data_IF_593626111235
#
_entry.id   IF_593626111235
#
_cell.length_a   1.000
_cell.length_b   1.000
_cell.length_c   1.000
_cell.angle_alpha   90.00
_cell.angle_beta   90.00
_cell.angle_gamma   90.00
#
_symmetry.space_group_name_H-M   'P 1'
#
loop_
_entity.id
_entity.type
_entity.pdbx_description
1 polymer ?
#
# COMPACT_ATOMS: atom_id res chain seq x y z
N UNK A 1 -15.10 -28.29 -10.80
CA UNK A 1 -14.41 -27.41 -10.29
C UNK A 1 -12.89 -27.41 -11.32
N UNK A 2 -12.56 -26.84 -11.83
CA UNK A 2 -11.51 -26.37 -12.28
C UNK A 2 -9.98 -25.92 -11.95
N UNK A 3 -9.38 -26.80 -11.50
CA UNK A 3 -7.88 -26.51 -11.08
C UNK A 3 -6.96 -25.50 -12.02
N UNK A 4 -7.62 -25.16 -12.66
CA UNK A 4 -6.78 -24.25 -13.44
C UNK A 4 -5.77 -23.41 -12.69
N UNK A 5 -4.69 -22.97 -13.10
CA UNK A 5 -3.19 -22.65 -12.47
C UNK A 5 -3.48 -21.04 -13.00
N UNK A 6 -3.52 -20.66 -14.04
CA UNK A 6 -3.71 -19.37 -14.38
C UNK A 6 -5.25 -18.79 -13.61
N UNK A 7 -6.61 -18.95 -13.56
CA UNK A 7 -7.54 -18.29 -12.69
C UNK A 7 -7.41 -18.56 -11.58
N UNK A 8 -6.61 -19.79 -10.79
CA UNK A 8 -6.34 -20.55 -9.33
C UNK A 8 -5.21 -18.65 -9.01
N UNK A 9 -4.96 -18.25 -9.41
CA UNK A 9 -3.76 -17.31 -9.16
C UNK A 9 -3.45 -15.95 -9.57
N UNK A 10 -4.95 -16.00 -10.64
CA UNK A 10 -4.72 -14.59 -11.65
C UNK A 10 -5.55 -13.33 -10.17
N UNK A 11 -4.48 -12.45 -10.49
CA UNK A 11 -4.79 -11.04 -10.12
C UNK A 11 -5.36 -10.15 -11.28
N UNK A 12 -5.56 -10.67 -11.98
CA UNK A 12 -5.90 -9.74 -13.29
C UNK A 12 -7.45 -8.69 -13.08
N UNK A 13 -7.45 -8.05 -12.96
CA UNK A 13 -9.23 -6.91 -12.44
C UNK A 13 -9.13 -6.39 -11.26
N UNK A 14 -8.18 -7.13 -10.64
CA UNK A 14 -8.49 -6.22 -8.83
C UNK A 14 -7.85 -5.41 -8.71
N UNK A 15 -8.23 -4.76 -7.49
CA UNK A 15 -7.53 -3.40 -6.90
C UNK A 15 -6.57 -3.50 -6.06
N UNK A 16 -5.67 -3.21 -6.01
CA UNK A 16 -4.47 -3.11 -5.21
C UNK A 16 -3.68 -1.92 -4.29
N UNK A 17 -3.73 -1.52 -3.33
CA UNK A 17 -2.66 -0.58 -2.29
C UNK A 17 -1.57 -1.54 -2.15
N UNK A 18 -0.33 -0.54 -2.71
CA UNK A 18 1.08 -0.78 -2.06
C UNK A 18 1.39 0.61 -1.56
N UNK A 19 1.53 0.62 -0.20
CA UNK A 19 2.05 1.21 0.82
C UNK A 19 4.34 1.53 0.10
N UNK A 20 4.56 2.71 0.41
CA UNK A 20 5.80 2.50 0.17
C UNK A 20 6.28 2.50 -1.55
N UNK A 21 5.69 2.62 -2.40
CA UNK A 21 5.47 2.09 -3.66
C UNK A 21 6.37 2.99 -4.46
N UNK A 22 6.97 4.11 -3.85
CA UNK A 22 7.75 4.97 -5.07
C UNK A 22 9.27 4.37 -5.46
N UNK A 23 9.67 3.59 -5.20
CA UNK A 23 10.71 2.92 -4.86
C UNK A 23 11.11 1.04 -4.35
N UNK A 24 12.56 0.59 -4.98
CA UNK A 24 12.94 -0.87 -4.42
C UNK A 24 11.87 -1.57 -4.76
N UNK A 25 11.58 -2.63 -3.44
CA UNK A 25 10.96 -3.52 -3.47
C UNK A 25 9.03 -3.34 -3.50
N UNK A 26 8.49 -1.93 -2.93
CA UNK A 26 6.99 -1.65 -3.37
C UNK A 26 7.11 -0.88 -4.28
N UNK A 27 7.95 -0.77 -5.27
CA UNK A 27 7.81 -0.23 -6.85
C UNK A 27 7.74 -1.54 -7.89
N UNK A 28 8.98 -2.03 -7.32
CA UNK A 28 8.59 -3.64 -7.80
C UNK A 28 7.47 -4.41 -7.87
N UNK A 29 6.95 -4.19 -7.12
CA UNK A 29 5.73 -4.96 -6.63
C UNK A 29 4.35 -4.67 -7.54
N UNK A 30 4.26 -3.23 -7.43
CA UNK A 30 3.43 -2.32 -7.77
C UNK A 30 3.60 -2.48 -9.23
N UNK A 31 5.16 -2.43 -9.87
CA UNK A 31 4.87 -2.71 -11.53
C UNK A 31 4.83 -4.04 -11.84
N UNK A 32 5.05 -5.82 -10.92
CA UNK A 32 4.75 -6.91 -11.03
C UNK A 32 2.79 -7.05 -11.22
N UNK A 33 2.05 -5.80 -10.59
CA UNK A 33 0.67 -5.63 -10.33
C UNK A 33 0.32 -5.09 -11.41
N UNK A 34 0.97 -4.01 -12.18
CA UNK A 34 0.25 -2.93 -13.25
C UNK A 34 0.39 -3.91 -14.49
N UNK A 35 1.28 -4.82 -14.44
CA UNK A 35 1.72 -5.57 -15.97
C UNK A 35 0.95 -6.60 -15.75
N UNK A 36 0.43 -6.90 -15.05
CA UNK A 36 -0.78 -8.16 -15.15
C UNK A 36 -2.51 -7.87 -15.00
N UNK A 37 -2.26 -6.03 -15.09
CA UNK A 37 -4.24 -5.88 -15.37
C UNK A 37 -4.78 -5.45 -14.12
N UNK A 38 -3.86 -5.09 -12.99
CA UNK A 38 -4.35 -4.96 -11.67
C UNK A 38 -4.77 -3.40 -11.43
N UNK A 39 -5.39 -2.77 -11.13
CA UNK A 39 -5.97 -1.34 -11.01
C UNK A 39 -4.86 -1.15 -9.49
N UNK A 40 -3.49 -0.37 -9.84
CA UNK A 40 -2.75 -0.50 -8.64
C UNK A 40 -2.87 1.35 -8.05
N UNK A 41 -2.77 1.20 -6.63
CA UNK A 41 -2.57 2.72 -5.68
C UNK A 41 -1.38 2.49 -5.35
N UNK A 42 -0.21 3.34 -5.11
CA UNK A 42 0.68 3.83 -4.66
C UNK A 42 0.76 5.20 -3.92
N UNK A 43 1.39 4.70 -2.79
CA UNK A 43 1.33 5.94 -2.09
C UNK A 43 3.04 5.96 -1.17
N UNK A 44 3.64 7.50 -0.80
CA UNK A 44 5.06 7.32 -0.34
C UNK A 44 4.78 8.85 0.09
N UNK A 45 5.72 9.22 1.08
CA UNK A 45 5.99 10.41 2.04
C UNK A 45 6.28 11.39 0.79
N UNK A 46 7.18 11.61 -0.10
CA UNK A 46 7.77 12.25 -1.21
C UNK A 46 6.65 12.36 -2.81
N UNK A 47 5.98 13.21 -2.37
CA UNK A 47 4.97 13.63 -4.03
C UNK A 47 5.73 13.50 -5.14
N UNK A 48 6.99 14.14 -5.28
CA UNK A 48 7.38 14.45 -6.55
C UNK A 48 8.10 12.73 -7.27
N UNK A 49 8.12 12.10 -6.55
CA UNK A 49 8.69 10.55 -6.78
C UNK A 49 7.52 9.64 -6.47
N UNK A 50 6.92 10.02 -5.78
CA UNK A 50 5.30 9.07 -6.00
C UNK A 50 5.01 8.48 -7.31
N UNK A 51 4.45 10.43 -7.87
CA UNK A 51 3.91 10.87 -8.74
C UNK A 51 4.63 10.42 -10.14
N UNK A 52 5.94 10.55 -10.22
CA UNK A 52 6.82 9.90 -11.26
C UNK A 52 6.67 8.30 -11.69
N UNK A 53 6.92 8.10 -10.59
CA UNK A 53 6.67 6.16 -10.48
C UNK A 53 5.52 5.75 -10.88
N UNK A 54 4.63 6.49 -10.36
CA UNK A 54 3.07 6.37 -10.93
C UNK A 54 3.07 6.46 -12.36
N UNK A 55 3.52 7.50 -13.02
CA UNK A 55 3.16 8.00 -14.51
C UNK A 55 4.19 7.24 -15.38
N UNK A 56 5.63 6.51 -15.04
CA UNK A 56 6.42 5.38 -15.25
C UNK A 56 5.53 4.46 -15.76
N UNK A 57 4.86 4.07 -14.24
CA UNK A 57 4.61 2.59 -14.22
C UNK A 57 3.05 2.76 -15.41
N UNK A 58 1.97 3.59 -15.63
CA UNK A 58 1.22 3.66 -16.46
C UNK A 58 1.41 3.48 -17.47
N UNK A 59 2.47 3.65 -18.69
CA UNK A 59 2.89 3.06 -19.43
C UNK A 59 2.52 1.18 -19.61
N UNK A 60 2.19 0.93 -18.73
CA UNK A 60 2.26 -0.42 -18.60
C UNK A 60 0.30 -1.00 -18.00
N UNK A 61 -0.04 -0.20 -17.40
CA UNK A 61 -1.43 -0.28 -17.26
C UNK A 61 -2.45 0.69 -16.16
N UNK A 62 -2.53 0.50 -15.33
CA UNK A 62 -2.87 1.23 -14.11
C UNK A 62 -2.46 1.52 -12.85
N UNK A 63 -1.64 2.49 -12.76
CA UNK A 63 -1.18 2.79 -11.45
C UNK A 63 -1.49 4.48 -11.33
N UNK A 64 -1.49 4.94 -9.91
CA UNK A 64 -2.10 5.79 -8.92
C UNK A 64 -1.53 5.99 -8.07
N UNK A 65 -0.52 7.65 -7.85
CA UNK A 65 -0.02 7.77 -6.83
C UNK A 65 -1.01 8.76 -6.35
N UNK A 66 -1.25 8.35 -4.38
CA UNK A 66 -1.78 9.05 -3.57
C UNK A 66 -0.52 9.38 -2.34
N UNK A 67 0.33 10.27 -2.95
CA UNK A 67 1.23 10.94 -1.95
C UNK A 67 0.92 11.20 -0.48
N UNK A 68 1.01 10.55 0.49
CA UNK A 68 0.70 10.52 2.39
C UNK A 68 1.79 10.11 2.95
N UNK A 69 2.29 10.89 4.19
CA UNK A 69 3.18 10.34 5.22
C UNK A 69 1.77 9.32 6.02
N UNK A 70 2.23 7.98 6.12
CA UNK A 70 1.62 7.44 7.06
C UNK A 70 1.82 6.71 8.45
N UNK A 71 2.65 7.48 8.69
CA UNK A 71 3.29 7.80 10.16
C UNK A 71 2.71 8.62 10.91
N UNK A 72 2.06 9.44 10.45
CA UNK A 72 1.24 10.23 11.00
C UNK A 72 -0.62 10.03 11.24
N UNK A 73 -1.53 10.54 11.95
CA UNK A 73 -2.82 10.45 11.95
C UNK A 73 -3.37 11.02 10.34
N UNK A 74 -2.74 12.30 10.29
CA UNK A 74 -3.74 13.30 9.16
C UNK A 74 -3.34 12.58 8.24
N UNK A 75 -1.68 12.38 7.79
CA UNK A 75 -1.48 11.75 6.24
C UNK A 75 -2.23 10.02 6.35
N UNK A 76 -2.32 9.12 7.44
CA UNK A 76 -3.32 8.33 6.88
C UNK A 76 -4.82 8.27 7.00
N UNK A 77 -5.63 9.69 7.28
CA UNK A 77 -6.66 9.73 7.63
C UNK A 77 -7.25 10.02 6.03
N UNK A 78 -6.30 11.19 5.42
CA UNK A 78 -6.40 12.10 3.83
C UNK A 78 -6.21 10.78 3.06
N UNK A 79 -5.18 9.37 3.40
CA UNK A 79 -4.77 8.58 2.30
C UNK A 79 -6.28 7.86 2.19
N UNK A 80 -6.92 7.29 3.52
CA UNK A 80 -8.17 6.27 3.62
C UNK A 80 -9.24 7.17 3.03
N UNK A 81 -9.43 8.72 3.00
CA UNK A 81 -10.22 9.21 2.38
C UNK A 81 -10.22 9.02 1.06
N UNK A 82 -9.41 9.79 0.23
CA UNK A 82 -9.10 9.27 -1.41
C UNK A 82 -9.37 8.34 -1.66
N UNK A 83 -8.61 7.32 -0.88
CA UNK A 83 -9.26 5.56 -1.57
C UNK A 83 -10.54 5.13 -1.28
N UNK A 84 -11.78 6.15 -0.15
CA UNK A 84 -12.52 5.71 -0.25
C UNK A 84 -13.75 6.50 -1.34
N UNK A 85 -13.06 7.67 -1.75
CA UNK A 85 -13.96 8.28 -2.78
C UNK A 85 -13.21 7.66 -4.27
N UNK A 86 -12.64 7.21 -4.68
CA UNK A 86 -12.14 6.77 -5.78
C UNK A 86 -12.53 5.32 -6.22
N UNK A 87 -12.95 4.52 -4.45
CA UNK A 87 -12.86 2.80 -4.96
C UNK A 87 -13.90 2.11 -3.74
N UNK A 88 -14.72 1.54 -4.06
CA UNK A 88 -15.79 0.66 -3.65
C UNK A 88 -15.16 -0.36 -2.72
N UNK A 89 -14.44 -1.12 -2.78
CA UNK A 89 -13.59 -2.30 -3.13
C UNK A 89 -11.99 -2.38 -2.94
N UNK A 90 -11.49 -2.50 -2.22
CA UNK A 90 -10.06 -2.72 -2.21
C UNK A 90 -9.71 -4.75 -2.63
N UNK A 91 -8.93 -5.14 -3.32
CA UNK A 91 -8.91 -6.75 -3.49
C UNK A 91 -7.05 -6.95 -2.20
N UNK A 92 -6.72 -6.17 -2.15
CA UNK A 92 -5.05 -6.30 -2.04
C UNK A 92 -4.47 -4.96 -1.27
N UNK A 93 -4.19 -5.38 -0.05
CA UNK A 93 -3.06 -4.41 0.46
C UNK A 93 -1.68 -4.66 1.08
N UNK A 94 -0.89 -4.61 0.70
CA UNK A 94 0.42 -4.45 1.11
C UNK A 94 1.10 -3.75 1.66
N UNK A 95 1.27 -4.01 2.44
CA UNK A 95 1.78 -3.17 4.18
C UNK A 95 3.54 -3.53 3.81
N UNK A 96 3.93 -2.25 2.34
CA UNK A 96 5.12 -2.26 2.45
C UNK A 96 6.18 -1.05 2.89
N UNK A 97 5.60 -0.03 3.36
CA UNK A 97 6.47 1.12 3.64
C UNK A 97 6.96 0.63 4.82
N UNK A 98 8.19 0.95 5.33
CA UNK A 98 8.60 1.21 6.48
C UNK A 98 10.24 2.07 6.82
N UNK A 99 10.67 2.17 8.31
CA UNK A 99 11.55 2.46 8.43
C UNK A 99 12.51 1.57 9.43
N UNK A 100 13.79 2.27 9.24
CA UNK A 100 14.70 1.89 9.66
C UNK A 100 15.27 3.02 10.61
N UNK A 101 16.60 2.73 11.82
CA UNK A 101 17.11 3.71 12.33
C UNK A 101 18.18 2.61 13.28
N UNK A 102 20.06 3.03 13.07
CA UNK A 102 20.65 2.40 13.23
C UNK A 102 21.44 3.21 14.50
N UNK A 103 21.81 2.94 15.69
CA UNK A 103 22.22 3.18 16.95
C UNK A 103 22.50 1.91 17.95
N UNK A 104 23.57 1.91 18.45
CA UNK A 104 23.93 1.31 19.84
C UNK A 104 22.44 1.09 20.30
N UNK A 105 22.57 -0.08 21.30
CA UNK A 105 21.66 -0.24 22.10
C UNK A 105 20.88 0.90 23.49
N UNK A 106 22.52 1.28 24.09
CA UNK A 106 22.74 2.40 25.10
C UNK A 106 22.32 3.82 24.51
N UNK A 107 22.46 4.35 23.30
CA UNK A 107 22.12 5.27 22.68
C UNK A 107 21.00 5.40 21.94
N UNK A 108 20.02 4.53 21.73
CA UNK A 108 19.02 4.57 20.99
C UNK A 108 18.25 5.83 21.20
N UNK A 109 18.16 6.40 20.66
CA UNK A 109 16.96 7.84 20.70
C UNK A 109 15.50 7.35 21.08
N UNK A 110 14.65 7.93 21.83
CA UNK A 110 13.30 8.14 21.56
C UNK A 110 12.92 8.52 19.85
N UNK A 111 13.39 9.40 19.88
CA UNK A 111 12.66 9.38 18.16
C UNK A 111 13.25 8.82 17.41
N UNK A 112 14.17 7.66 17.47
CA UNK A 112 14.56 6.99 16.48
C UNK A 112 13.23 5.85 17.04
N UNK A 113 13.12 5.61 18.13
CA UNK A 113 12.03 4.28 18.40
C UNK A 113 10.97 4.58 17.74
N UNK A 114 10.40 6.05 18.29
CA UNK A 114 8.94 6.26 17.53
C UNK A 114 8.94 6.17 16.11
N UNK A 115 10.23 6.87 15.73
CA UNK A 115 10.13 6.78 13.95
C UNK A 115 9.73 5.50 13.27
N UNK A 116 10.43 4.83 14.21
CA UNK A 116 10.59 2.85 13.61
C UNK A 116 8.87 2.50 13.97
N UNK A 117 8.50 2.74 15.13
CA UNK A 117 7.38 2.10 15.98
C UNK A 117 6.17 2.60 14.95
N UNK A 118 6.20 4.03 14.65
CA UNK A 118 4.61 4.59 14.00
C UNK A 118 4.54 3.76 12.51
N UNK A 119 5.90 3.67 11.56
CA UNK A 119 5.50 3.75 10.33
C UNK A 119 5.50 1.24 10.46
N UNK A 120 6.20 0.86 10.82
CA UNK A 120 6.48 -0.11 10.83
C UNK A 120 5.42 -0.84 11.48
N UNK A 121 4.52 -0.33 12.55
CA UNK A 121 3.86 -1.03 13.61
C UNK A 121 2.14 -0.57 13.79
N UNK A 122 2.30 1.02 13.99
CA UNK A 122 0.96 1.50 14.55
C UNK A 122 0.59 1.77 12.78
N UNK A 123 1.29 2.19 12.16
CA UNK A 123 0.92 2.92 10.93
C UNK A 123 0.27 1.35 10.16
N UNK A 124 1.20 0.54 9.77
CA UNK A 124 0.47 -1.25 9.36
C UNK A 124 -1.00 -1.51 9.74
N UNK A 125 -1.21 -1.62 11.40
CA UNK A 125 -2.29 -1.99 12.11
C UNK A 125 -3.55 -0.75 11.91
N UNK A 126 -3.55 0.98 12.00
CA UNK A 126 -4.18 1.30 11.85
C UNK A 126 -4.90 1.93 10.32
N UNK A 127 -4.12 1.92 9.18
CA UNK A 127 -4.37 1.58 8.01
C UNK A 127 -5.03 0.82 7.27
N UNK A 128 -4.70 -0.69 8.03
CA UNK A 128 -5.81 -1.76 7.81
C UNK A 128 -6.70 -1.85 8.32
N UNK A 129 -7.10 -1.40 9.54
CA UNK A 129 -8.28 -0.99 10.36
C UNK A 129 -9.15 -0.33 9.39
N UNK A 130 -8.60 0.84 9.28
CA UNK A 130 -9.50 2.19 8.43
C UNK A 130 -10.25 1.82 7.33
N UNK A 131 -9.08 0.42 5.91
CA UNK A 131 -9.10 -0.18 5.14
C UNK A 131 -10.13 -1.07 4.98
N UNK A 132 -11.06 -1.90 6.43
CA UNK A 132 -11.11 -2.75 6.46
C UNK A 132 -12.72 -3.19 5.87
N UNK A 133 -13.45 -1.96 5.52
CA UNK A 133 -14.89 -1.52 5.09
C UNK A 133 -14.81 -2.40 3.37
N UNK A 134 -13.41 -1.36 2.97
CA UNK A 134 -12.86 -1.48 1.42
C UNK A 134 -12.58 -3.23 1.49
N UNK A 135 -11.64 -3.55 2.11
CA UNK A 135 -11.46 -4.99 2.15
C UNK A 135 -12.19 -6.08 2.20
N UNK A 136 -12.77 -6.02 2.98
CA UNK A 136 -14.16 -7.12 3.69
C UNK A 136 -15.66 -6.91 2.61
N UNK A 137 -15.75 -5.90 1.57
CA UNK A 137 -16.74 -5.72 1.30
C UNK A 137 -17.35 -7.08 0.80
N UNK A 138 -16.84 -8.30 -0.46
CA UNK A 138 -17.32 -8.94 -1.05
C UNK A 138 -16.46 -10.21 0.22
N UNK A 139 -16.28 -9.53 1.05
CA UNK A 139 -16.00 -11.34 1.84
C UNK A 139 -17.00 -12.01 2.43
N UNK A 140 -17.49 -13.54 1.95
CA UNK A 140 -18.35 -14.26 2.43
C UNK A 140 -18.05 -13.98 4.25
N UNK A 141 -19.57 -14.25 4.85
CA UNK A 141 -19.46 -14.69 6.33
C UNK A 141 -19.37 -15.78 5.96
N UNK A 142 -19.44 -16.85 5.25
CA UNK A 142 -19.45 -18.41 6.29
C UNK A 142 -18.09 -19.03 6.68
N UNK A 143 -18.37 -18.95 7.59
CA UNK A 143 -17.65 -19.54 8.56
C UNK A 143 -18.15 -20.99 8.89
#
# INVERSE_FOLDING_TARGET
MSFNINELFSVTGKTAIVTGGSRGIGKMIAQGFVANGVKTYITARKADACEATATELSEHGTCIAIPADLSSDEGRNAFVGQVREKESKIDILVNNAGAAWGASFEEYPDEGYDKVMDINVRAIFMLTRDLMPLLTKDASTEN
#
